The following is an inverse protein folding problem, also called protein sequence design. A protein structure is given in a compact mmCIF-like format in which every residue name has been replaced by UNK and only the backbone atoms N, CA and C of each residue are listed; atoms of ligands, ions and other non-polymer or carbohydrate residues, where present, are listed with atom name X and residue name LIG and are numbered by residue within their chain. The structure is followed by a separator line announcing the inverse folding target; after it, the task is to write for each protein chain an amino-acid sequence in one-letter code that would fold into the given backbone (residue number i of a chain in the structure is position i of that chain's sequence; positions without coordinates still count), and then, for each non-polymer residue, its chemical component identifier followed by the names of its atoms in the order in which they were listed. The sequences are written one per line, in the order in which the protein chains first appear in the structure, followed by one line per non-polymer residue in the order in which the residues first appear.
data_IF_769765592335
#
_entry.id   IF_769765592335
#
_cell.length_a   1.000
_cell.length_b   1.000
_cell.length_c   1.000
_cell.angle_alpha   90.00
_cell.angle_beta   90.00
_cell.angle_gamma   90.00
#
_symmetry.space_group_name_H-M   'P 1'
#
loop_
_entity.id
_entity.type
_entity.pdbx_description
1 polymer ?
#
# COMPACT_ATOMS: atom_id res chain seq x y z
N UNK A 1 25.64 12.35 -32.30
CA UNK A 1 24.53 12.98 -32.05
C UNK A 1 23.33 11.58 -32.01
N UNK A 2 23.23 10.54 -32.63
CA UNK A 2 22.28 9.17 -32.88
C UNK A 2 22.86 8.01 -31.68
N UNK A 3 23.91 8.31 -31.37
CA UNK A 3 24.64 6.93 -30.23
C UNK A 3 24.54 7.16 -29.00
N UNK A 4 24.56 8.84 -28.68
CA UNK A 4 24.37 9.05 -27.30
C UNK A 4 22.74 8.78 -26.55
N UNK A 5 22.14 9.07 -27.97
CA UNK A 5 20.68 9.04 -27.48
C UNK A 5 20.17 7.33 -27.30
N UNK A 6 20.95 6.34 -28.24
CA UNK A 6 20.43 5.11 -28.10
C UNK A 6 20.88 4.68 -26.56
N UNK A 7 22.44 5.13 -25.84
CA UNK A 7 22.82 4.75 -24.91
C UNK A 7 22.15 5.33 -23.37
N UNK A 8 21.56 7.07 -23.64
CA UNK A 8 20.87 7.20 -23.02
C UNK A 8 19.08 6.28 -22.61
N UNK A 9 18.59 6.43 -24.08
CA UNK A 9 17.55 5.43 -23.77
C UNK A 9 17.29 4.25 -23.29
N UNK A 10 18.65 3.67 -23.46
CA UNK A 10 19.14 1.84 -22.97
C UNK A 10 19.02 1.44 -21.37
N UNK A 11 20.13 2.68 -21.08
CA UNK A 11 20.49 3.36 -19.33
C UNK A 11 19.21 3.36 -18.92
N UNK A 12 18.04 4.45 -19.31
CA UNK A 12 17.04 4.88 -19.00
C UNK A 12 15.72 3.99 -18.50
N UNK A 13 15.66 3.20 -19.76
CA UNK A 13 14.42 1.99 -20.19
C UNK A 13 14.74 0.81 -18.77
N UNK A 14 16.68 0.53 -18.83
CA UNK A 14 16.91 -0.49 -17.92
C UNK A 14 16.32 0.11 -16.45
N UNK A 15 17.27 1.08 -16.24
CA UNK A 15 17.24 1.97 -14.72
C UNK A 15 15.58 1.34 -14.14
N UNK A 16 14.45 2.02 -15.24
CA UNK A 16 13.26 2.44 -14.56
C UNK A 16 12.60 0.81 -14.96
N UNK A 17 13.16 -0.09 -15.52
CA UNK A 17 12.57 -1.67 -14.99
C UNK A 17 12.95 -2.67 -13.78
N UNK A 18 14.50 -2.11 -13.29
CA UNK A 18 14.70 -2.48 -12.44
C UNK A 18 14.19 -2.11 -11.07
N UNK A 19 13.77 -0.72 -11.13
CA UNK A 19 13.75 0.27 -9.91
C UNK A 19 12.04 -0.13 -9.59
N UNK A 20 11.46 -0.25 -10.10
CA UNK A 20 9.92 0.15 -9.87
C UNK A 20 9.44 -1.92 -9.33
N UNK A 21 10.01 -2.93 -10.41
CA UNK A 21 9.87 -4.31 -9.53
C UNK A 21 10.57 -4.11 -8.22
N UNK A 22 11.67 -3.93 -7.89
CA UNK A 22 12.09 -3.66 -6.73
C UNK A 22 11.79 -3.14 -5.68
N UNK A 23 11.01 -1.89 -5.66
CA UNK A 23 10.58 -0.64 -5.18
C UNK A 23 9.08 -1.46 -4.89
N UNK A 24 8.52 -2.32 -5.84
CA UNK A 24 7.16 -3.11 -5.14
C UNK A 24 7.42 -4.06 -4.38
N UNK A 25 7.93 -4.85 -4.82
CA UNK A 25 8.79 -5.95 -3.68
C UNK A 25 8.95 -6.36 -2.37
N UNK A 26 10.20 -4.83 -2.19
CA UNK A 26 10.24 -4.16 -0.95
C UNK A 26 9.14 -3.44 -0.26
N UNK A 27 7.95 -2.80 -1.01
CA UNK A 27 7.31 -2.30 -0.42
C UNK A 27 5.68 -3.62 -0.18
N UNK A 28 5.78 -4.85 -0.72
CA UNK A 28 5.10 -5.48 -0.26
C UNK A 28 5.68 -6.54 0.82
N UNK A 29 7.01 -6.42 0.79
CA UNK A 29 7.84 -7.01 2.01
C UNK A 29 7.04 -6.77 3.80
N UNK A 30 7.70 -5.64 3.19
CA UNK A 30 7.21 -4.27 4.90
C UNK A 30 5.51 -4.41 5.06
N UNK A 31 4.89 -4.53 4.04
CA UNK A 31 3.93 -4.77 3.82
C UNK A 31 2.86 -5.96 4.97
N UNK A 32 3.71 -6.96 4.23
CA UNK A 32 3.31 -8.17 4.95
C UNK A 32 4.29 -8.37 6.18
N UNK A 33 4.51 -7.51 7.01
CA UNK A 33 4.81 -7.43 8.23
C UNK A 33 3.76 -6.68 9.46
N UNK A 34 3.00 -6.22 8.48
CA UNK A 34 1.73 -5.20 9.60
C UNK A 34 1.03 -6.45 9.71
N UNK A 35 0.53 -6.35 10.86
CA UNK A 35 -1.22 -6.91 11.42
C UNK A 35 -1.95 -5.56 11.81
N UNK A 36 -3.41 -5.54 10.81
CA UNK A 36 -4.18 -4.79 11.15
C UNK A 36 -5.21 -5.02 12.15
N UNK A 37 -5.06 -6.35 12.86
CA UNK A 37 -5.40 -6.79 13.87
C UNK A 37 -5.50 -6.21 15.29
N UNK A 38 -4.49 -6.01 15.62
CA UNK A 38 -3.80 -5.02 16.45
C UNK A 38 -4.38 -4.01 17.45
N UNK A 39 -4.93 -3.68 17.90
CA UNK A 39 -5.95 -3.13 18.76
C UNK A 39 -7.43 -2.66 18.38
N UNK A 40 -7.71 -4.14 17.59
CA UNK A 40 -9.09 -3.94 17.58
C UNK A 40 -10.05 -4.62 18.60
N UNK A 41 -9.23 -4.83 19.76
CA UNK A 41 -9.59 -5.29 20.99
C UNK A 41 -9.73 -4.74 21.67
N UNK A 42 -10.30 -4.53 22.71
CA UNK A 42 -9.92 -4.29 24.70
C UNK A 42 -9.98 -2.68 24.50
N UNK A 43 -10.02 -1.68 23.67
CA UNK A 43 -10.62 -0.40 23.95
C UNK A 43 -9.73 0.25 22.58
N UNK A 44 -8.52 -0.69 21.87
CA UNK A 44 -7.79 -0.44 20.82
C UNK A 44 -8.53 0.73 20.20
N UNK A 45 -9.74 0.61 19.89
CA UNK A 45 -10.35 1.89 19.05
C UNK A 45 -9.81 1.52 17.29
N UNK A 46 -9.11 0.67 16.86
CA UNK A 46 -8.04 0.23 15.55
C UNK A 46 -9.41 -0.21 14.68
N UNK A 47 -9.47 -0.10 13.78
CA UNK A 47 -10.05 -0.50 12.25
C UNK A 47 -9.53 -0.81 11.12
N UNK A 48 -9.52 -2.05 10.93
CA UNK A 48 -8.76 -4.00 10.52
C UNK A 48 -9.12 -3.72 8.61
N UNK A 49 -9.76 -2.77 8.40
CA UNK A 49 -10.17 -2.97 6.95
C UNK A 49 -9.23 -1.71 5.90
N UNK A 50 -9.23 -2.53 4.60
CA UNK A 50 -8.27 -2.10 3.59
C UNK A 50 -8.40 -0.50 3.52
N UNK A 51 -7.18 0.52 3.40
CA UNK A 51 -7.31 1.83 3.47
C UNK A 51 -5.48 2.20 2.94
N UNK A 52 -6.00 2.76 1.95
CA UNK A 52 -4.46 3.58 1.30
C UNK A 52 -3.87 4.69 2.15
N UNK A 53 -2.42 4.45 2.61
CA UNK A 53 -2.22 6.00 3.35
C UNK A 53 -2.36 7.18 2.97
N UNK A 54 -3.16 7.93 4.61
CA UNK A 54 -4.07 9.14 4.47
C UNK A 54 -5.65 8.47 3.22
N UNK A 55 -5.76 7.34 2.75
CA UNK A 55 -7.06 7.34 2.41
C UNK A 55 -7.88 8.23 2.98
N UNK A 56 -8.87 8.89 2.09
CA UNK A 56 -10.07 8.98 2.32
C UNK A 56 -11.20 8.75 2.87
N UNK A 57 -11.45 7.42 1.80
CA UNK A 57 -12.31 5.71 2.11
C UNK A 57 -11.80 4.88 2.59
N UNK A 58 -12.35 4.52 3.63
CA UNK A 58 -12.46 3.12 4.54
C UNK A 58 -13.65 2.45 4.30
N UNK A 59 -12.72 0.54 3.99
CA UNK A 59 -14.28 0.10 3.63
C UNK A 59 -13.89 -1.19 4.61
N UNK A 60 -15.00 -1.83 5.57
CA UNK A 60 -14.72 -3.01 6.41
C UNK A 60 -15.79 -2.82 7.38
N UNK A 61 -15.98 -3.96 8.36
CA UNK A 61 -16.85 -4.39 8.39
C UNK A 61 -17.15 -3.53 10.20
N UNK A 62 -18.49 -2.57 10.28
CA UNK A 62 -18.57 -2.22 11.89
C UNK A 62 -19.80 -3.04 12.65
N UNK A 63 -19.22 -3.90 14.09
CA UNK A 63 -19.65 -4.85 14.95
C UNK A 63 -20.68 -4.50 15.86
N UNK A 64 -20.70 -3.12 15.99
CA UNK A 64 -21.13 -2.72 17.45
C UNK A 64 -23.27 -2.25 16.44
N UNK A 65 -23.22 -1.99 15.62
CA UNK A 65 -24.31 -1.95 15.53
C UNK A 65 -25.08 -2.28 13.92
N UNK A 66 -25.35 -3.47 13.64
CA UNK A 66 -25.45 -4.08 12.12
C UNK A 66 -26.73 -3.07 11.62
N UNK A 67 -27.23 -2.51 12.15
CA UNK A 67 -28.14 -1.36 11.24
C UNK A 67 -27.33 -0.07 11.08
N UNK A 68 -25.85 0.44 11.65
CA UNK A 68 -25.09 1.11 11.33
C UNK A 68 -24.09 0.89 10.44
N UNK A 69 -23.36 1.67 9.45
CA UNK A 69 -22.44 0.94 9.04
C UNK A 69 -21.57 2.26 8.88
N UNK A 70 -20.86 3.19 10.12
CA UNK A 70 -19.69 3.94 9.92
C UNK A 70 -18.51 3.37 10.82
N UNK A 71 -18.39 2.26 9.47
CA UNK A 71 -16.42 1.27 9.39
C UNK A 71 -15.09 2.77 9.36
N UNK A 72 -15.08 3.39 10.79
CA UNK A 72 -13.83 4.24 10.39
C UNK A 72 -13.77 5.55 10.60
#
# INVERSE_FOLDING_TARGET
LKINLIIEWYFGVISHLFTDDYETYVLKGLADLVDPTIGTENGGHVFNGPCHPYGLVKVGFDTNNAHDFHAG
#
